data_IF_861004557183
#
_entry.id   IF_861004557183
#
_cell.length_a   1.000
_cell.length_b   1.000
_cell.length_c   1.000
_cell.angle_alpha   90.00
_cell.angle_beta   90.00
_cell.angle_gamma   90.00
#
_symmetry.space_group_name_H-M   'P 1'
#
loop_
_entity.id
_entity.type
_entity.pdbx_description
1 polymer ?
#
# COMPACT_ATOMS: atom_id res chain seq x y z
N UNK A 1 39.14 79.65 17.91
CA UNK A 1 38.74 79.25 19.04
C UNK A 1 39.66 78.98 20.19
N UNK A 2 40.68 78.17 20.80
CA UNK A 2 41.65 77.89 21.43
C UNK A 2 42.90 78.52 21.26
N UNK A 3 43.51 79.28 20.53
CA UNK A 3 44.39 80.30 20.23
C UNK A 3 44.23 81.15 21.49
N UNK A 4 42.75 81.57 21.24
CA UNK A 4 42.22 82.82 22.03
C UNK A 4 42.36 82.64 23.02
N UNK A 5 41.63 81.55 23.70
CA UNK A 5 41.72 81.13 25.23
C UNK A 5 42.94 81.10 25.82
N UNK A 6 44.66 80.83 25.01
CA UNK A 6 45.59 80.62 25.38
C UNK A 6 46.80 81.85 25.73
N UNK A 7 46.25 82.97 25.07
CA UNK A 7 46.40 84.52 25.32
C UNK A 7 45.66 84.98 26.42
N UNK A 8 44.81 84.26 27.01
CA UNK A 8 44.05 85.01 28.24
C UNK A 8 44.17 84.86 29.55
N UNK A 9 45.42 83.57 29.41
CA UNK A 9 46.30 83.08 30.52
C UNK A 9 47.35 83.82 30.99
N UNK A 10 47.59 85.24 30.69
CA UNK A 10 48.89 85.39 30.81
C UNK A 10 48.56 87.23 31.26
N UNK A 11 48.66 86.71 32.93
CA UNK A 11 49.18 87.89 33.22
C UNK A 11 50.73 87.33 33.88
N UNK A 12 51.79 88.71 33.00
CA UNK A 12 52.92 89.16 32.89
C UNK A 12 54.33 88.66 34.10
N UNK A 13 53.56 87.69 35.03
CA UNK A 13 54.47 87.19 35.90
C UNK A 13 54.38 86.04 36.81
N UNK A 14 53.10 84.90 35.74
CA UNK A 14 53.34 83.48 36.41
C UNK A 14 54.55 82.95 35.76
N UNK A 15 55.34 82.21 36.28
CA UNK A 15 56.42 81.43 35.90
C UNK A 15 55.56 80.27 35.53
N UNK A 16 55.51 79.68 34.41
CA UNK A 16 54.94 78.44 34.53
C UNK A 16 55.55 77.50 35.13
N UNK A 17 55.01 76.90 35.93
CA UNK A 17 55.93 75.51 36.73
C UNK A 17 55.98 74.81 35.86
N UNK A 18 57.65 73.78 36.17
CA UNK A 18 57.56 72.89 35.63
C UNK A 18 56.51 71.95 35.19
N UNK A 19 55.96 71.63 36.35
CA UNK A 19 54.40 70.74 36.26
C UNK A 19 53.69 71.09 35.36
N UNK A 20 52.96 72.62 35.27
CA UNK A 20 52.14 73.03 34.29
C UNK A 20 52.38 72.50 32.79
N UNK A 21 54.08 72.96 32.75
CA UNK A 21 54.54 72.36 31.20
C UNK A 21 54.30 71.02 30.90
N UNK A 22 54.45 70.34 32.10
CA UNK A 22 54.41 68.68 32.02
C UNK A 22 52.77 68.33 31.84
N UNK A 23 52.06 68.92 32.29
CA UNK A 23 50.24 68.89 32.07
C UNK A 23 49.52 69.28 31.01
N UNK A 24 50.18 70.64 30.13
CA UNK A 24 50.37 70.93 28.78
C UNK A 24 50.71 69.95 27.87
N UNK A 25 51.79 69.30 27.93
CA UNK A 25 52.47 68.19 26.90
C UNK A 25 51.77 67.15 27.10
N UNK A 26 51.32 66.25 28.09
CA UNK A 26 50.67 65.41 28.21
C UNK A 26 49.12 65.56 27.55
N UNK A 27 48.62 66.69 27.98
CA UNK A 27 47.08 66.89 26.94
C UNK A 27 47.14 67.16 25.77
N UNK A 28 48.18 67.71 25.09
CA UNK A 28 48.45 68.10 23.89
C UNK A 28 48.76 66.63 22.64
N UNK A 29 49.38 65.65 23.86
CA UNK A 29 49.78 64.21 23.47
C UNK A 29 48.55 63.54 23.41
N UNK A 30 47.44 63.56 24.60
CA UNK A 30 46.51 62.79 24.24
C UNK A 30 45.29 63.16 23.04
N UNK A 31 45.76 64.59 22.76
CA UNK A 31 45.04 65.51 21.77
C UNK A 31 45.07 64.49 19.95
N UNK A 32 46.43 64.29 19.91
CA UNK A 32 47.28 64.33 18.52
C UNK A 32 47.08 62.86 18.62
N UNK A 33 47.60 62.05 19.45
CA UNK A 33 47.81 60.48 19.65
C UNK A 33 46.85 59.91 20.15
N UNK A 34 46.09 60.11 20.93
CA UNK A 34 44.91 59.59 21.56
C UNK A 34 45.36 58.27 22.14
N UNK A 35 44.35 57.11 22.33
CA UNK A 35 44.50 55.85 23.10
C UNK A 35 46.00 55.23 23.41
N UNK A 36 46.58 55.16 22.20
CA UNK A 36 48.11 54.34 22.19
C UNK A 36 49.34 55.48 22.23
N UNK A 37 49.65 56.48 22.48
CA UNK A 37 50.85 57.40 23.07
C UNK A 37 51.30 56.69 24.16
N UNK A 38 52.75 56.98 24.13
CA UNK A 38 53.66 56.24 24.90
C UNK A 38 54.39 57.54 26.10
N UNK A 39 53.25 58.79 25.76
CA UNK A 39 53.41 60.36 26.92
C UNK A 39 54.35 61.10 25.38
N UNK A 40 54.39 62.01 26.06
CA UNK A 40 54.77 63.02 25.19
C UNK A 40 55.64 63.45 24.37
N UNK A 41 56.89 63.01 24.94
CA UNK A 41 58.57 62.94 24.48
C UNK A 41 58.37 61.36 23.78
N UNK A 42 58.31 60.05 24.05
CA UNK A 42 58.61 59.11 23.31
C UNK A 42 57.97 59.25 21.81
N UNK A 43 56.24 59.81 22.08
CA UNK A 43 55.26 59.81 20.73
C UNK A 43 55.92 60.90 19.99
N UNK A 44 56.70 62.11 20.14
CA UNK A 44 56.84 62.81 19.18
C UNK A 44 58.71 62.20 18.70
N UNK A 45 59.05 61.75 19.70
CA UNK A 45 60.40 61.24 18.89
C UNK A 45 59.97 59.94 17.81
N UNK A 46 59.00 59.07 18.37
CA UNK A 46 58.84 57.80 16.98
C UNK A 46 58.44 59.10 16.40
N UNK A 47 57.56 59.94 16.56
CA UNK A 47 56.68 60.86 14.90
C UNK A 47 58.10 61.19 14.39
N UNK A 48 59.02 61.89 14.93
CA UNK A 48 60.36 62.28 14.06
C UNK A 48 61.44 61.30 13.48
N UNK A 49 61.30 60.27 14.51
CA UNK A 49 61.99 58.47 13.31
C UNK A 49 61.54 58.56 12.06
N UNK A 50 60.24 58.33 12.19
CA UNK A 50 58.91 57.62 11.04
C UNK A 50 59.21 58.82 9.77
N UNK A 51 59.08 60.49 10.56
CA UNK A 51 59.93 61.05 9.22
C UNK A 51 60.94 61.16 8.70
N UNK A 52 62.18 61.26 9.41
CA UNK A 52 63.32 60.72 9.18
C UNK A 52 63.44 58.79 8.26
N UNK A 53 62.78 58.15 8.47
CA UNK A 53 62.79 56.91 7.94
C UNK A 53 62.35 57.16 6.25
N UNK A 54 61.26 58.03 6.70
CA UNK A 54 60.38 58.09 4.96
C UNK A 54 61.16 59.00 4.66
N UNK A 55 61.67 60.06 4.76
CA UNK A 55 62.55 60.93 4.23
C UNK A 55 63.85 60.51 3.50
N UNK A 56 65.08 59.31 4.56
CA UNK A 56 65.73 57.81 4.03
C UNK A 56 65.49 57.48 2.71
N UNK A 57 63.79 56.78 2.86
CA UNK A 57 62.73 56.06 2.03
C UNK A 57 63.55 57.29 0.41
N UNK A 58 62.77 58.36 0.79
CA UNK A 58 62.93 59.14 -0.31
C UNK A 58 64.52 59.74 -1.09
N UNK A 59 64.84 59.98 0.00
CA UNK A 59 66.33 60.57 -0.48
C UNK A 59 67.12 59.05 -1.39
N UNK A 60 67.27 57.65 -0.84
CA UNK A 60 67.48 56.52 -1.37
C UNK A 60 66.99 56.31 -2.80
N UNK A 61 65.81 56.31 -2.80
CA UNK A 61 64.58 56.16 -3.73
C UNK A 61 65.04 57.20 -4.92
N UNK A 62 65.52 58.82 -4.80
CA UNK A 62 65.60 59.90 -5.53
C UNK A 62 67.09 59.37 -6.23
N UNK A 63 68.01 58.85 -5.06
CA UNK A 63 69.99 58.77 -5.46
C UNK A 63 69.95 57.44 -6.38
N UNK A 64 68.96 56.08 -6.14
CA UNK A 64 69.13 55.51 -7.11
C UNK A 64 67.61 55.14 -8.35
N UNK A 65 67.71 56.58 -8.64
CA UNK A 65 66.59 56.96 -10.16
C UNK A 65 65.00 56.19 -9.85
N UNK A 66 64.84 55.39 -8.81
CA UNK A 66 64.00 54.53 -8.65
C UNK A 66 62.33 55.57 -9.21
N UNK A 67 62.58 56.85 -9.02
CA UNK A 67 61.56 57.43 -9.63
C UNK A 67 61.60 58.00 -11.34
N UNK A 68 62.56 57.41 -11.71
CA UNK A 68 63.13 57.72 -13.13
C UNK A 68 61.64 56.41 -14.02
N UNK A 69 60.79 57.33 -14.95
CA UNK A 69 59.43 57.48 -15.36
C UNK A 69 59.33 55.49 -16.18
N UNK A 70 60.47 55.42 -16.18
CA UNK A 70 60.30 53.85 -17.01
C UNK A 70 60.10 52.64 -16.41
N UNK A 71 60.49 52.47 -15.00
CA UNK A 71 59.91 51.32 -14.37
C UNK A 71 58.49 51.37 -13.60
N UNK A 72 58.09 52.27 -13.31
CA UNK A 72 56.32 52.32 -13.77
C UNK A 72 55.37 52.18 -14.59
N UNK A 73 55.87 52.41 -15.77
CA UNK A 73 55.44 51.97 -17.24
C UNK A 73 55.20 50.70 -17.48
N UNK A 74 56.64 50.28 -16.70
CA UNK A 74 56.64 48.96 -17.62
C UNK A 74 55.92 47.74 -16.17
N UNK A 75 56.06 48.23 -15.03
CA UNK A 75 55.53 47.64 -13.81
C UNK A 75 53.80 47.50 -14.49
N UNK A 76 53.49 48.89 -14.83
CA UNK A 76 51.50 49.12 -15.38
C UNK A 76 51.39 48.42 -15.90
N UNK A 77 52.15 47.99 -17.67
CA UNK A 77 52.56 46.79 -18.50
C UNK A 77 52.10 45.94 -18.22
N UNK A 78 52.95 45.11 -16.45
CA UNK A 78 52.79 43.73 -16.28
C UNK A 78 51.85 43.47 -15.21
N UNK A 79 51.05 44.64 -14.90
CA UNK A 79 49.54 44.32 -14.03
C UNK A 79 48.43 44.32 -15.05
N UNK A 80 48.58 45.12 -16.06
CA UNK A 80 47.64 44.91 -17.44
C UNK A 80 47.66 43.93 -17.91
N UNK A 81 48.70 43.02 -18.02
CA UNK A 81 49.02 42.19 -18.82
C UNK A 81 48.60 40.66 -17.46
N UNK A 82 48.38 40.89 -16.36
CA UNK A 82 47.96 39.80 -15.28
C UNK A 82 46.45 39.72 -15.22
N UNK A 83 46.16 41.38 -14.98
CA UNK A 83 44.90 41.77 -15.17
C UNK A 83 44.04 40.72 -16.46
N UNK A 84 44.96 41.05 -17.45
CA UNK A 84 43.97 40.45 -18.87
C UNK A 84 43.35 39.10 -19.29
N UNK A 85 45.40 38.36 -18.07
CA UNK A 85 45.32 37.27 -18.23
C UNK A 85 44.22 36.59 -17.44
N UNK A 86 44.55 37.01 -16.39
CA UNK A 86 43.35 36.24 -14.97
C UNK A 86 41.05 36.59 -15.51
N UNK A 87 41.33 37.76 -15.95
CA UNK A 87 40.00 38.17 -17.00
C UNK A 87 39.70 36.89 -18.18
N UNK A 88 40.77 36.91 -18.90
CA UNK A 88 40.45 35.44 -20.27
C UNK A 88 39.91 33.70 -19.17
N UNK A 89 41.06 33.71 -17.91
CA UNK A 89 40.84 32.62 -17.60
C UNK A 89 39.38 32.65 -16.85
N UNK A 90 38.99 33.58 -16.09
CA UNK A 90 37.49 33.64 -15.57
C UNK A 90 36.43 33.75 -16.62
N UNK A 91 36.52 34.02 -17.96
CA UNK A 91 35.64 34.57 -18.94
C UNK A 91 35.70 33.02 -19.31
N UNK A 92 36.65 32.20 -19.55
CA UNK A 92 36.83 30.50 -20.20
C UNK A 92 35.82 29.53 -19.10
N UNK A 93 36.47 30.08 -17.69
CA UNK A 93 35.94 29.31 -16.58
C UNK A 93 34.06 28.90 -16.57
N UNK A 94 33.62 30.95 -17.14
CA UNK A 94 32.40 31.18 -16.48
C UNK A 94 31.49 30.42 -17.99
N UNK A 95 32.28 30.68 -18.72
CA UNK A 95 31.82 29.78 -20.11
C UNK A 95 31.40 28.22 -20.14
N UNK A 96 32.61 27.24 -19.38
CA UNK A 96 32.40 25.87 -19.01
C UNK A 96 31.41 26.02 -18.31
N UNK A 97 31.01 26.36 -17.01
CA UNK A 97 30.12 26.67 -15.92
C UNK A 97 28.69 26.89 -16.95
N UNK A 98 28.50 27.85 -17.55
CA UNK A 98 27.37 27.56 -18.48
C UNK A 98 26.83 26.55 -19.22
N UNK A 99 28.06 26.35 -20.41
CA UNK A 99 27.78 24.93 -20.85
C UNK A 99 27.20 23.72 -19.99
N UNK A 100 27.89 23.28 -18.61
CA UNK A 100 27.73 22.50 -18.17
C UNK A 100 26.07 23.19 -17.01
N UNK A 101 25.71 24.01 -16.70
CA UNK A 101 24.52 24.70 -16.59
C UNK A 101 23.69 24.10 -17.88
N UNK A 102 23.11 24.15 -19.10
CA UNK A 102 22.80 23.84 -20.09
C UNK A 102 22.49 22.65 -20.28
N UNK A 103 23.70 21.43 -19.97
CA UNK A 103 23.43 20.11 -20.60
C UNK A 103 22.32 19.75 -18.98
N UNK A 104 22.76 20.26 -17.99
CA UNK A 104 21.71 20.06 -16.74
C UNK A 104 20.32 20.26 -16.77
N UNK A 105 20.27 21.41 -17.46
CA UNK A 105 18.77 21.84 -17.72
C UNK A 105 18.02 21.10 -18.91
N UNK A 106 18.89 20.19 -19.72
CA UNK A 106 18.54 19.85 -20.84
C UNK A 106 18.14 18.04 -19.85
N UNK A 107 18.81 17.68 -19.03
CA UNK A 107 18.90 16.49 -18.23
C UNK A 107 17.89 16.65 -17.68
N UNK A 108 17.12 17.48 -16.77
CA UNK A 108 16.62 17.70 -15.67
C UNK A 108 15.15 17.60 -16.77
N UNK A 109 14.88 18.25 -17.78
CA UNK A 109 13.43 18.68 -18.75
C UNK A 109 13.54 17.02 -18.95
N UNK A 110 14.26 16.32 -19.69
CA UNK A 110 14.21 14.69 -19.66
C UNK A 110 13.91 13.91 -18.66
N UNK A 111 13.91 14.42 -17.51
CA UNK A 111 14.00 13.16 -16.45
C UNK A 111 12.38 13.59 -16.23
N UNK A 112 11.95 15.11 -15.97
CA UNK A 112 10.75 15.73 -15.93
C UNK A 112 9.93 14.71 -16.91
N UNK A 113 9.91 14.96 -18.19
CA UNK A 113 8.95 13.76 -19.24
C UNK A 113 8.86 12.64 -19.14
N UNK A 114 10.13 11.86 -18.49
CA UNK A 114 9.82 10.54 -18.29
C UNK A 114 9.33 10.33 -17.07
N UNK A 115 9.22 11.16 -16.15
CA UNK A 115 8.61 11.11 -14.54
C UNK A 115 7.10 11.69 -14.74
N UNK A 116 6.57 12.49 -15.82
CA UNK A 116 5.28 12.10 -16.42
C UNK A 116 4.73 11.24 -16.82
N UNK A 117 5.91 10.74 -17.73
CA UNK A 117 5.18 9.52 -18.17
C UNK A 117 4.80 8.18 -17.15
N UNK A 118 5.90 7.91 -16.44
CA UNK A 118 5.81 7.07 -15.34
C UNK A 118 4.43 7.42 -14.46
N UNK A 119 4.06 8.69 -14.48
CA UNK A 119 2.91 8.95 -13.86
C UNK A 119 1.64 8.19 -14.06
N UNK A 120 1.87 8.89 -15.26
CA UNK A 120 0.07 8.40 -16.41
C UNK A 120 -0.01 6.83 -16.75
N UNK A 121 1.34 6.27 -16.68
CA UNK A 121 1.58 4.71 -16.89
C UNK A 121 1.00 4.43 -15.33
N UNK A 122 1.56 4.84 -14.24
CA UNK A 122 0.77 4.36 -12.80
C UNK A 122 -0.30 4.57 -12.54
N UNK A 123 -0.64 5.68 -12.98
CA UNK A 123 -2.20 5.91 -12.81
C UNK A 123 -3.06 5.06 -13.90
N UNK A 124 -2.88 5.04 -15.11
CA UNK A 124 -3.63 3.58 -15.39
C UNK A 124 -3.18 2.20 -15.17
N UNK A 125 -2.60 1.51 -14.66
CA UNK A 125 -2.13 0.72 -13.80
C UNK A 125 -3.18 0.69 -12.45
N UNK A 126 -3.22 1.50 -11.89
CA UNK A 126 -4.00 1.83 -10.38
C UNK A 126 -5.50 1.56 -11.09
N UNK A 127 -6.05 2.26 -12.23
CA UNK A 127 -7.38 2.20 -12.52
C UNK A 127 -7.79 0.60 -12.66
N UNK A 128 -6.39 0.08 -13.87
CA UNK A 128 -6.83 -1.12 -13.74
C UNK A 128 -7.23 -2.29 -12.71
N UNK A 129 -6.06 -1.98 -11.90
CA UNK A 129 -6.07 -2.52 -10.87
C UNK A 129 -7.16 -2.73 -9.54
N UNK A 130 -8.30 -1.01 -9.56
CA UNK A 130 -8.82 -1.02 -9.11
C UNK A 130 -10.39 -1.59 -9.48
N UNK A 131 -10.51 -1.73 -11.14
CA UNK A 131 -11.23 -2.84 -11.80
C UNK A 131 -11.22 -3.86 -11.73
N UNK A 132 -9.98 -4.71 -11.63
CA UNK A 132 -9.49 -6.32 -11.34
C UNK A 132 -10.01 -6.63 -9.97
N UNK A 133 -9.91 -5.16 -9.08
CA UNK A 133 -10.30 -6.13 -7.46
C UNK A 133 -11.51 -6.00 -7.42
N UNK A 134 -12.85 -4.76 -8.04
CA UNK A 134 -13.98 -4.98 -8.33
C UNK A 134 -14.63 -6.39 -8.66
N UNK A 135 -13.94 -6.43 -10.01
CA UNK A 135 -14.28 -7.99 -10.47
C UNK A 135 -14.54 -8.92 -9.54
N UNK A 136 -13.41 -9.27 -8.62
CA UNK A 136 -12.89 -10.38 -7.56
C UNK A 136 -13.97 -10.02 -6.73
N UNK A 137 -14.45 -8.90 -6.17
CA UNK A 137 -15.29 -8.78 -5.05
C UNK A 137 -16.96 -8.92 -6.11
N UNK A 138 -17.05 -8.87 -7.02
CA UNK A 138 -18.56 -9.21 -7.86
C UNK A 138 -18.78 -10.87 -7.96
N UNK A 139 -17.53 -11.22 -8.82
CA UNK A 139 -16.85 -12.99 -8.73
C UNK A 139 -17.15 -13.73 -7.37
N UNK A 140 -16.81 -13.23 -6.49
CA UNK A 140 -16.73 -13.59 -5.19
C UNK A 140 -18.35 -13.94 -4.34
N UNK A 141 -19.07 -12.74 -4.47
CA UNK A 141 -20.31 -12.65 -4.05
C UNK A 141 -21.48 -13.56 -5.32
N UNK A 142 -21.08 -13.70 -6.34
CA UNK A 142 -21.77 -14.74 -7.19
C UNK A 142 -21.63 -15.89 -6.75
N UNK A 143 -20.01 -16.28 -6.52
CA UNK A 143 -20.09 -17.54 -5.75
C UNK A 143 -20.55 -18.05 -4.41
N UNK A 144 -20.50 -16.82 -3.72
CA UNK A 144 -21.23 -17.58 -2.16
C UNK A 144 -22.77 -17.08 -2.59
N UNK A 145 -23.60 -16.31 -3.17
CA UNK A 145 -25.11 -16.32 -3.72
C UNK A 145 -25.08 -18.10 -4.46
N UNK A 146 -24.00 -18.70 -5.20
CA UNK A 146 -24.15 -20.04 -5.94
C UNK A 146 -24.53 -20.89 -4.76
N UNK A 147 -23.55 -20.81 -3.99
CA UNK A 147 -23.03 -21.93 -2.56
C UNK A 147 -24.19 -21.82 -1.93
N UNK A 148 -24.82 -20.65 -1.14
CA UNK A 148 -25.72 -20.26 -0.93
C UNK A 148 -27.13 -21.40 -1.40
N UNK A 149 -27.30 -21.01 -2.51
CA UNK A 149 -28.62 -21.80 -3.53
C UNK A 149 -28.24 -23.12 -3.38
N UNK A 150 -27.15 -23.81 -3.41
CA UNK A 150 -26.75 -25.02 -3.86
C UNK A 150 -26.69 -25.99 -1.92
N UNK A 151 -26.28 -25.20 -0.79
CA UNK A 151 -27.03 -25.73 0.38
C UNK A 151 -28.07 -25.79 0.31
N UNK A 152 -28.93 -24.82 -0.06
CA UNK A 152 -30.97 -24.62 0.16
C UNK A 152 -30.82 -25.91 -0.81
N UNK A 153 -30.94 -25.83 -2.15
CA UNK A 153 -31.26 -27.04 -2.45
C UNK A 153 -30.57 -28.33 -2.00
N UNK A 154 -29.14 -28.71 -1.51
CA UNK A 154 -29.26 -30.09 -0.87
C UNK A 154 -30.08 -30.42 0.26
N UNK A 155 -30.22 -29.02 0.96
CA UNK A 155 -31.07 -29.36 2.57
C UNK A 155 -32.79 -29.87 2.05
N UNK A 156 -33.16 -29.13 0.90
CA UNK A 156 -34.49 -29.07 0.58
C UNK A 156 -34.62 -30.65 0.09
N UNK A 157 -33.41 -31.42 -0.60
CA UNK A 157 -33.48 -32.79 -1.33
C UNK A 157 -33.56 -33.60 -0.14
N UNK A 158 -32.50 -33.37 0.92
CA UNK A 158 -32.48 -34.14 1.89
C UNK A 158 -33.69 -34.41 3.14
N UNK A 159 -34.63 -33.09 3.13
CA UNK A 159 -35.40 -33.64 3.94
C UNK A 159 -36.71 -34.31 3.22
N UNK A 160 -37.00 -33.58 1.87
CA UNK A 160 -37.82 -34.54 1.18
C UNK A 160 -37.69 -35.97 1.07
N UNK A 161 -36.56 -36.33 1.05
CA UNK A 161 -35.85 -37.49 0.88
C UNK A 161 -36.30 -38.14 2.45
N UNK A 162 -36.45 -37.62 3.35
CA UNK A 162 -36.23 -38.02 4.94
C UNK A 162 -37.69 -38.63 4.87
N UNK A 163 -38.49 -37.25 3.99
CA UNK A 163 -39.95 -37.01 3.83
C UNK A 163 -40.35 -38.83 3.59
N UNK A 164 -40.06 -39.06 2.28
CA UNK A 164 -40.58 -40.83 1.42
C UNK A 164 -39.76 -41.50 2.35
N UNK A 165 -38.60 -41.73 2.86
CA UNK A 165 -38.40 -42.88 4.09
C UNK A 165 -39.56 -42.98 5.14
N UNK A 166 -39.86 -41.74 5.97
CA UNK A 166 -41.27 -41.81 6.99
C UNK A 166 -42.19 -42.56 6.51
N UNK A 167 -42.68 -41.74 5.08
CA UNK A 167 -44.06 -42.42 4.58
C UNK A 167 -43.80 -43.41 3.83
N UNK A 168 -42.81 -44.30 3.11
CA UNK A 168 -42.77 -45.53 3.03
C UNK A 168 -42.91 -46.47 4.27
N UNK A 169 -42.10 -46.08 5.49
CA UNK A 169 -42.13 -46.98 6.61
C UNK A 169 -43.47 -46.74 7.76
N UNK A 170 -44.57 -45.98 7.13
CA UNK A 170 -45.92 -45.72 7.43
C UNK A 170 -46.73 -46.80 6.60
N UNK A 171 -46.45 -46.55 5.48
CA UNK A 171 -47.41 -47.61 4.61
C UNK A 171 -46.52 -49.07 4.73
N UNK A 172 -45.53 -49.47 4.91
CA UNK A 172 -45.11 -50.80 5.34
C UNK A 172 -45.82 -51.16 6.86
N UNK A 173 -45.75 -50.47 7.60
CA UNK A 173 -46.35 -50.57 9.19
C UNK A 173 -47.88 -51.19 8.40
N UNK A 174 -48.14 -49.96 7.84
CA UNK A 174 -50.30 -50.67 7.31
C UNK A 174 -49.98 -51.64 6.58
N UNK A 175 -49.58 -52.56 5.90
CA UNK A 175 -49.07 -53.49 5.43
C UNK A 175 -48.63 -54.62 6.22
N UNK A 176 -48.03 -54.65 7.23
CA UNK A 176 -47.26 -55.65 7.83
C UNK A 176 -48.72 -56.08 8.64
N UNK A 177 -50.23 -55.03 9.41
CA UNK A 177 -50.87 -55.23 10.53
C UNK A 177 -51.79 -55.77 9.39
N UNK A 178 -51.95 -55.43 8.32
CA UNK A 178 -52.77 -56.16 7.28
C UNK A 178 -52.76 -57.66 6.83
N UNK A 179 -51.10 -57.77 6.97
CA UNK A 179 -50.96 -59.42 6.60
C UNK A 179 -51.12 -60.31 7.82
N UNK A 180 -51.42 -59.79 9.32
CA UNK A 180 -51.05 -59.90 10.57
C UNK A 180 -52.83 -60.53 10.56
N UNK A 181 -53.34 -59.48 10.53
CA UNK A 181 -54.66 -59.52 10.20
C UNK A 181 -55.31 -60.94 9.25
N UNK A 182 -54.95 -60.72 8.01
CA UNK A 182 -55.29 -62.25 6.88
C UNK A 182 -54.48 -63.26 7.39
N UNK A 183 -53.40 -63.55 8.31
CA UNK A 183 -53.10 -64.36 8.81
C UNK A 183 -53.93 -65.13 10.11
N UNK A 184 -54.51 -63.92 10.48
CA UNK A 184 -55.36 -63.99 11.93
C UNK A 184 -56.86 -65.28 11.52
N UNK A 185 -57.22 -64.25 10.15
CA UNK A 185 -58.77 -64.44 9.98
C UNK A 185 -58.59 -65.76 9.14
N UNK A 186 -56.96 -66.41 8.29
CA UNK A 186 -56.87 -67.38 7.62
C UNK A 186 -57.00 -68.25 8.83
N UNK A 187 -56.32 -68.39 10.07
CA UNK A 187 -56.69 -69.50 11.31
C UNK A 187 -57.56 -69.93 11.59
N UNK A 188 -58.46 -68.33 11.99
CA UNK A 188 -59.75 -68.90 12.51
C UNK A 188 -60.85 -69.47 11.70
N UNK A 189 -60.45 -69.31 10.12
CA UNK A 189 -61.21 -70.48 8.92
C UNK A 189 -61.05 -71.77 9.11
N UNK A 190 -59.99 -71.70 9.30
CA UNK A 190 -58.91 -73.44 9.12
C UNK A 190 -59.70 -73.84 10.30
N UNK A 191 -59.80 -73.39 11.76
CA UNK A 191 -60.47 -73.62 12.55
C UNK A 191 -61.60 -73.84 12.53
N UNK A 192 -62.52 -73.21 12.18
CA UNK A 192 -63.92 -73.00 11.54
C UNK A 192 -64.08 -74.30 10.97
N UNK A 193 -63.34 -74.55 9.48
CA UNK A 193 -63.50 -75.41 8.68
C UNK A 193 -63.26 -76.93 9.24
N UNK A 194 -61.92 -77.27 10.67
CA UNK A 194 -62.28 -77.92 11.26
C UNK A 194 -62.79 -78.89 11.88
N UNK A 195 -63.94 -78.07 12.97
CA UNK A 195 -65.35 -77.84 13.48
C UNK A 195 -66.00 -78.15 12.85
N UNK A 196 -66.18 -77.67 11.54
CA UNK A 196 -67.77 -78.07 10.45
C UNK A 196 -67.28 -79.77 10.29
N UNK A 197 -65.80 -79.88 10.01
CA UNK A 197 -65.80 -81.33 9.07
C UNK A 197 -65.75 -82.26 10.43
N UNK A 198 -65.40 -81.83 11.95
CA UNK A 198 -65.46 -82.90 13.04
C UNK A 198 -67.41 -82.96 13.28
N UNK A 199 -68.23 -81.90 13.21
CA UNK A 199 -69.61 -82.00 13.50
C UNK A 199 -70.20 -82.63 12.46
N UNK A 200 -69.89 -82.67 11.17
CA UNK A 200 -70.39 -83.44 9.95
C UNK A 200 -69.94 -84.75 10.06
N UNK A 201 -68.90 -85.39 10.43
CA UNK A 201 -68.32 -86.72 10.69
C UNK A 201 -69.31 -87.06 11.79
N UNK A 202 -69.53 -86.36 13.04
CA UNK A 202 -70.36 -86.76 13.62
C UNK A 202 -71.81 -86.85 13.55
N UNK A 203 -72.28 -86.17 12.92
CA UNK A 203 -73.78 -86.36 12.08
C UNK A 203 -73.47 -87.21 11.23
N UNK A 204 -72.91 -87.75 10.68
CA UNK A 204 -72.74 -89.22 9.38
C UNK A 204 -72.65 -90.12 10.34
N UNK A 205 -71.68 -90.10 11.44
CA UNK A 205 -72.04 -91.30 12.49
C UNK A 205 -73.49 -91.89 12.95
N UNK A 206 -74.00 -90.37 13.40
CA UNK A 206 -75.07 -90.23 13.91
C UNK A 206 -76.90 -90.78 13.09
N UNK A 207 -76.10 -90.26 11.83
CA UNK A 207 -77.42 -91.25 10.48
C UNK A 207 -76.93 -92.52 10.54
N UNK A 208 -75.91 -92.78 10.24
CA UNK A 208 -75.35 -94.49 9.92
C UNK A 208 -75.99 -95.27 11.27
N UNK A 209 -76.26 -95.07 12.22
CA UNK A 209 -77.47 -95.32 12.89
C UNK A 209 -79.28 -95.45 12.56
N UNK A 210 -79.32 -95.19 11.66
CA UNK A 210 -80.64 -95.21 11.51
C UNK A 210 -80.33 -94.80 9.36
N UNK A 211 -80.91 -96.36 8.74
CA UNK A 211 -81.12 -96.13 7.27
C UNK A 211 -80.44 -95.99 6.48
N UNK A 212 -79.75 -96.96 5.16
CA UNK A 212 -79.37 -96.69 4.26
C UNK A 212 -80.25 -95.71 2.97
N UNK A 213 -79.62 -94.91 2.05
CA UNK A 213 -79.18 -95.13 0.94
C UNK A 213 -78.48 -93.85 0.26
N UNK A 214 -77.65 -94.77 -0.97
CA UNK A 214 -77.50 -94.60 -2.47
C UNK A 214 -77.67 -92.94 -3.22
N UNK A 215 -77.34 -92.01 -3.97
CA UNK A 215 -76.39 -92.50 -4.91
C UNK A 215 -75.81 -91.20 -5.43
N UNK A 216 -74.37 -91.07 -6.16
CA UNK A 216 -74.15 -90.67 -7.63
C UNK A 216 -74.48 -88.96 -7.39
N UNK A 217 -72.73 -88.72 -6.88
CA UNK A 217 -71.69 -87.42 -8.01
C UNK A 217 -72.47 -86.72 -9.11
N UNK A 218 -72.12 -85.28 -8.75
CA UNK A 218 -72.05 -83.68 -9.71
C UNK A 218 -71.33 -83.60 -9.39
N UNK A 219 -70.29 -83.66 -10.30
CA UNK A 219 -68.80 -82.78 -10.69
C UNK A 219 -69.07 -82.01 -11.79
N UNK A 220 -69.12 -80.40 -11.42
CA UNK A 220 -68.96 -79.78 -12.76
C UNK A 220 -67.98 -78.47 -12.27
N UNK A 221 -67.15 -78.14 -12.16
CA UNK A 221 -65.73 -77.37 -12.05
C UNK A 221 -66.22 -75.83 -12.74
N UNK A 222 -66.34 -74.96 -11.87
CA UNK A 222 -65.90 -73.23 -12.40
C UNK A 222 -64.54 -73.09 -13.00
N UNK A 223 -64.74 -72.79 -14.22
CA UNK A 223 -63.37 -72.24 -15.07
C UNK A 223 -62.39 -71.41 -14.30
N UNK A 224 -61.34 -71.26 -14.22
CA UNK A 224 -59.97 -70.28 -13.72
C UNK A 224 -60.35 -69.24 -15.05
N UNK A 225 -60.33 -68.40 -15.35
CA UNK A 225 -60.22 -67.10 -15.99
C UNK A 225 -58.84 -66.77 -16.03
N UNK A 226 -57.72 -67.17 -16.65
CA UNK A 226 -56.39 -65.97 -16.78
C UNK A 226 -56.23 -65.31 -17.59
N UNK A 227 -57.00 -63.92 -16.93
CA UNK A 227 -56.95 -62.98 -18.03
C UNK A 227 -55.50 -61.53 -17.06
N UNK A 228 -54.89 -61.63 -17.82
CA UNK A 228 -53.78 -60.49 -18.47
C UNK A 228 -53.28 -59.65 -17.19
N UNK A 229 -51.54 -59.69 -17.78
CA UNK A 229 -50.52 -58.58 -16.83
C UNK A 229 -51.12 -57.30 -17.38
N UNK A 230 -50.74 -56.19 -16.85
CA UNK A 230 -49.11 -55.53 -17.66
C UNK A 230 -48.08 -55.32 -16.59
N UNK A 231 -47.22 -55.47 -17.40
CA UNK A 231 -45.75 -54.65 -17.95
C UNK A 231 -45.78 -53.57 -17.23
N UNK A 232 -44.42 -53.58 -16.42
CA UNK A 232 -43.66 -52.67 -16.16
C UNK A 232 -42.47 -52.41 -17.09
N UNK A 233 -42.72 -51.46 -17.91
CA UNK A 233 -40.83 -51.29 -18.85
C UNK A 233 -39.96 -50.74 -18.22
N UNK A 234 -39.09 -51.28 -17.96
CA UNK A 234 -37.90 -50.45 -17.98
C UNK A 234 -36.76 -50.26 -19.05
N UNK A 235 -37.13 -49.04 -19.23
CA UNK A 235 -36.29 -47.91 -20.52
C UNK A 235 -36.55 -46.74 -19.62
N UNK A 236 -35.43 -45.90 -19.78
CA UNK A 236 -33.88 -45.78 -19.86
C UNK A 236 -33.58 -44.18 -19.96
N UNK A 237 -32.02 -44.21 -19.58
CA UNK A 237 -31.73 -42.93 -19.72
C UNK A 237 -29.87 -42.90 -19.38
N UNK A 238 -28.81 -43.10 -20.67
CA UNK A 238 -27.86 -43.45 -20.34
C UNK A 238 -28.08 -41.76 -21.05
N UNK A 239 -27.29 -40.77 -20.61
CA UNK A 239 -26.93 -39.54 -21.18
C UNK A 239 -25.55 -39.27 -21.10
N UNK A 240 -24.51 -39.62 -21.99
CA UNK A 240 -23.39 -39.60 -22.49
C UNK A 240 -23.68 -37.67 -22.45
N UNK A 241 -22.71 -36.88 -22.67
CA UNK A 241 -22.46 -35.45 -22.94
C UNK A 241 -21.45 -35.13 -22.98
N UNK A 242 -20.52 -35.32 -23.90
CA UNK A 242 -18.78 -34.50 -24.14
C UNK A 242 -19.69 -33.06 -24.31
N UNK A 243 -18.60 -32.31 -23.80
CA UNK A 243 -18.55 -30.83 -23.57
C UNK A 243 -17.13 -30.57 -23.64
N UNK A 244 -15.86 -30.23 -24.43
CA UNK A 244 -15.25 -30.06 -24.55
C UNK A 244 -15.10 -28.30 -25.70
N UNK A 245 -14.52 -27.56 -24.73
CA UNK A 245 -14.06 -26.55 -25.36
C UNK A 245 -12.61 -25.92 -24.69
N UNK A 246 -12.13 -25.82 -25.54
CA UNK A 246 -10.76 -25.23 -25.20
C UNK A 246 -10.64 -23.43 -24.32
N UNK A 247 -9.01 -23.53 -24.00
CA UNK A 247 -8.42 -21.99 -23.80
C UNK A 247 -8.48 -21.44 -22.61
#
# INVERSE_FOLDING_TARGET
GLTTQMLMLSDANERISPQEIESIAYQACDKVYKKEDSGPYESLRDSMNEIISTLTTISSSLETGVYDSTSNEQNLKQTVYLIAEQLKTSMSESDSIRGRLELKEEELLDVKKMLKLKHDELSELNIRLSLNEKKIENLQKELEEKDSKYKQTLEESRVDGQKKIKQCEEAMAVLQNDNEQLEREKSELKERLKQLTKNKLVDDLMQNKMGRTSRTSGLLSPTVDERTSPQRQLSSASTTSEGNVTS
#
